data_IF_132780111443
#
_entry.id   IF_132780111443
#
_cell.length_a   1.000
_cell.length_b   1.000
_cell.length_c   1.000
_cell.angle_alpha   90.00
_cell.angle_beta   90.00
_cell.angle_gamma   90.00
#
_symmetry.space_group_name_H-M   'P 1'
#
loop_
_entity.id
_entity.type
_entity.pdbx_description
1 polymer ?
#
# COMPACT_ATOMS: atom_id res chain seq x y z
N UNK A 1 -66.13 -14.94 -2.50
CA UNK A 1 -65.44 -14.79 -1.10
C UNK A 1 -64.06 -16.09 -1.10
N UNK A 2 -63.10 -15.92 -1.54
CA UNK A 2 -61.95 -16.60 -1.26
C UNK A 2 -60.80 -15.86 -1.66
N UNK A 3 -59.90 -15.55 -0.40
CA UNK A 3 -59.13 -14.55 -0.26
C UNK A 3 -57.62 -15.32 -0.77
N UNK A 4 -56.90 -14.11 -1.71
CA UNK A 4 -55.45 -14.82 -1.38
C UNK A 4 -54.65 -14.09 -0.31
N UNK A 5 -54.00 -15.06 0.58
CA UNK A 5 -53.11 -14.37 1.67
C UNK A 5 -51.98 -14.46 0.79
N UNK A 6 -50.83 -13.27 0.67
CA UNK A 6 -49.95 -13.14 -0.14
C UNK A 6 -48.52 -13.73 1.11
N UNK A 7 -48.13 -14.57 0.55
CA UNK A 7 -46.95 -14.68 1.70
C UNK A 7 -45.79 -14.17 1.01
N UNK A 8 -45.40 -13.23 1.71
CA UNK A 8 -43.99 -12.89 1.88
C UNK A 8 -42.75 -13.45 2.19
N UNK A 9 -42.31 -13.77 1.17
CA UNK A 9 -41.00 -14.52 1.42
C UNK A 9 -39.81 -14.00 1.50
N UNK A 10 -39.70 -13.90 3.11
CA UNK A 10 -37.88 -12.98 3.51
C UNK A 10 -36.72 -13.80 3.12
N UNK A 11 -36.52 -13.06 2.12
CA UNK A 11 -35.46 -13.31 1.48
C UNK A 11 -33.73 -13.03 1.99
N UNK A 12 -33.77 -14.31 2.83
CA UNK A 12 -32.75 -13.78 3.90
C UNK A 12 -31.79 -13.67 3.03
N UNK A 13 -30.78 -12.69 2.95
CA UNK A 13 -29.64 -12.74 2.11
C UNK A 13 -28.48 -13.13 3.01
N UNK A 14 -28.09 -14.33 2.52
CA UNK A 14 -27.07 -14.81 3.60
C UNK A 14 -25.70 -13.79 2.56
N UNK A 15 -24.73 -13.06 3.64
CA UNK A 15 -23.94 -12.52 3.14
C UNK A 15 -22.70 -13.81 3.01
N UNK A 16 -22.00 -13.88 1.63
CA UNK A 16 -21.26 -14.70 1.48
C UNK A 16 -19.80 -14.63 2.75
N UNK A 17 -20.13 -15.32 4.03
CA UNK A 17 -18.79 -15.61 4.74
C UNK A 17 -17.68 -16.18 3.83
N UNK A 18 -17.06 -15.83 3.97
CA UNK A 18 -15.30 -15.75 3.52
C UNK A 18 -15.28 -16.51 4.49
N UNK A 19 -14.36 -17.91 4.07
CA UNK A 19 -14.30 -18.96 5.11
C UNK A 19 -13.21 -18.24 6.30
N UNK A 20 -13.93 -18.00 7.83
CA UNK A 20 -13.15 -18.11 9.01
C UNK A 20 -11.52 -18.51 8.49
N UNK A 21 -10.59 -17.87 8.50
CA UNK A 21 -9.43 -19.15 8.55
C UNK A 21 -8.89 -19.10 10.01
N UNK A 22 -9.58 -20.30 10.66
CA UNK A 22 -8.29 -20.63 12.11
C UNK A 22 -7.35 -20.38 11.75
N UNK A 23 -7.15 -19.29 12.84
CA UNK A 23 -5.56 -19.01 12.80
C UNK A 23 -5.03 -19.59 14.37
N UNK A 24 -3.65 -20.22 14.30
CA UNK A 24 -3.39 -20.60 15.35
C UNK A 24 -3.40 -19.13 16.62
N UNK A 25 -4.11 -19.58 18.08
CA UNK A 25 -3.95 -18.69 18.92
C UNK A 25 -2.77 -18.29 19.83
N UNK A 26 -1.63 -18.95 19.43
CA UNK A 26 -0.24 -18.47 19.29
C UNK A 26 0.25 -17.86 18.21
N UNK A 27 0.15 -17.63 17.26
CA UNK A 27 0.25 -16.66 16.17
C UNK A 27 -0.38 -15.17 16.44
N UNK A 28 -1.89 -15.38 16.90
CA UNK A 28 -2.13 -14.39 17.12
C UNK A 28 -1.92 -13.40 18.65
N UNK A 29 -1.40 -14.90 19.62
CA UNK A 29 -1.09 -13.78 20.75
C UNK A 29 0.56 -13.45 20.16
N UNK A 30 1.05 -13.67 19.84
CA UNK A 30 2.29 -13.41 18.95
C UNK A 30 2.06 -12.04 18.75
N UNK A 31 1.84 -11.83 17.45
CA UNK A 31 1.33 -10.57 16.82
C UNK A 31 0.73 -9.56 17.81
N UNK A 32 -0.13 -10.13 18.89
CA UNK A 32 -0.78 -9.21 19.72
C UNK A 32 0.28 -8.77 20.75
N UNK A 33 1.43 -9.53 21.01
CA UNK A 33 2.15 -9.32 21.85
C UNK A 33 3.46 -8.18 21.16
N UNK A 34 4.26 -8.41 19.55
CA UNK A 34 4.70 -7.25 18.99
C UNK A 34 4.15 -6.01 19.27
N UNK A 35 2.75 -5.73 18.64
CA UNK A 35 2.08 -4.26 18.99
C UNK A 35 2.42 -3.91 20.31
N UNK A 36 1.86 -5.10 21.57
CA UNK A 36 2.18 -4.41 22.83
C UNK A 36 3.79 -3.51 22.87
N UNK A 37 4.33 -4.79 22.74
CA UNK A 37 5.93 -4.36 22.78
C UNK A 37 6.54 -3.09 22.15
N UNK A 38 6.00 -3.00 20.64
CA UNK A 38 7.08 -1.64 20.35
C UNK A 38 6.04 -0.41 20.66
N UNK A 39 4.75 -0.40 21.59
CA UNK A 39 3.99 0.82 22.19
C UNK A 39 4.35 0.37 23.30
N UNK A 40 4.71 0.11 24.28
CA UNK A 40 5.34 0.21 25.66
C UNK A 40 6.86 0.94 25.40
N UNK A 41 7.41 0.23 24.13
CA UNK A 41 8.80 0.74 24.16
C UNK A 41 8.96 2.24 23.66
N UNK A 42 7.38 2.65 23.09
CA UNK A 42 7.13 4.49 22.37
C UNK A 42 7.93 4.09 21.55
N UNK A 43 7.97 3.00 20.06
CA UNK A 43 8.45 3.25 18.94
C UNK A 43 7.13 3.66 18.27
N UNK A 44 7.20 4.58 17.49
CA UNK A 44 5.98 5.29 16.73
C UNK A 44 6.06 4.20 15.34
N UNK A 45 4.57 3.72 15.22
CA UNK A 45 4.22 2.62 13.99
C UNK A 45 2.98 2.83 13.62
N UNK A 46 2.77 2.30 12.37
CA UNK A 46 1.49 2.12 11.82
C UNK A 46 1.09 0.45 11.34
N UNK A 47 -0.09 0.48 11.57
CA UNK A 47 -0.26 -1.63 11.48
C UNK A 47 -0.60 -0.97 9.60
N UNK A 48 -0.21 -2.05 8.61
CA UNK A 48 -0.55 -1.85 7.30
C UNK A 48 -0.89 -3.39 7.18
N UNK A 49 -0.67 -3.63 5.75
CA UNK A 49 -0.92 -4.86 5.01
C UNK A 49 -2.27 -5.28 4.88
N UNK A 50 -2.93 -6.67 5.61
CA UNK A 50 -4.01 -7.24 5.26
C UNK A 50 -4.88 -6.51 6.32
N UNK A 51 -4.50 -5.87 8.14
CA UNK A 51 -5.29 -5.44 8.64
C UNK A 51 -5.57 -4.02 8.94
N UNK A 52 -4.61 -3.45 7.54
CA UNK A 52 -5.26 -1.88 7.58
C UNK A 52 -6.72 -2.09 6.28
N UNK A 53 -6.09 -3.18 5.85
CA UNK A 53 -7.11 -3.25 4.58
C UNK A 53 -8.10 -3.66 4.61
N UNK A 54 -8.57 -4.67 5.90
CA UNK A 54 -9.84 -5.26 6.28
C UNK A 54 -10.36 -3.91 7.36
N UNK A 55 -9.85 -3.23 7.77
CA UNK A 55 -10.20 -2.04 8.85
C UNK A 55 -10.92 -0.86 7.57
N UNK A 56 -10.36 -0.74 6.61
CA UNK A 56 -11.52 0.13 5.88
C UNK A 56 -12.49 -0.29 4.53
N UNK A 57 -11.87 -1.39 4.23
CA UNK A 57 -13.08 -2.30 3.39
C UNK A 57 -13.93 -3.46 4.01
N UNK A 58 -13.84 -3.62 5.58
CA UNK A 58 -14.71 -5.11 6.21
C UNK A 58 -14.47 -6.50 5.45
N UNK A 59 -13.05 -6.03 3.92
CA UNK A 59 -13.07 -7.50 3.57
C UNK A 59 -11.69 -8.12 4.48
N UNK A 60 -12.31 -9.48 4.96
CA UNK A 60 -11.12 -10.32 5.57
C UNK A 60 -10.47 -11.50 4.81
N UNK A 61 -9.56 -11.41 4.82
CA UNK A 61 -8.30 -12.23 4.42
C UNK A 61 -7.19 -12.63 5.14
N UNK A 62 -6.79 -14.38 4.92
CA UNK A 62 -5.60 -14.77 5.53
C UNK A 62 -4.31 -14.36 5.27
N UNK A 63 -3.66 -14.11 6.06
CA UNK A 63 -2.18 -13.36 5.99
C UNK A 63 -1.14 -13.95 6.94
N UNK A 64 0.03 -14.31 6.29
CA UNK A 64 0.71 -15.13 7.39
C UNK A 64 1.83 -14.50 8.20
N UNK A 65 1.80 -12.93 8.12
CA UNK A 65 2.51 -11.95 8.68
C UNK A 65 1.75 -10.90 9.38
N UNK A 66 2.46 -9.69 9.85
CA UNK A 66 1.96 -8.55 10.27
C UNK A 66 3.02 -7.40 9.87
N UNK A 67 2.07 -6.51 9.09
CA UNK A 67 3.38 -5.60 8.30
C UNK A 67 3.17 -4.62 9.23
N UNK A 68 4.53 -3.58 9.87
CA UNK A 68 4.24 -2.55 10.64
C UNK A 68 5.08 -1.93 10.02
N UNK A 69 4.56 -0.54 9.61
CA UNK A 69 4.88 0.58 8.84
C UNK A 69 5.72 1.77 9.94
N UNK A 70 6.81 1.94 9.38
CA UNK A 70 7.37 3.20 10.54
C UNK A 70 8.91 3.33 9.79
N UNK A 71 9.87 4.37 10.09
CA UNK A 71 10.82 5.23 9.98
C UNK A 71 11.66 3.86 9.67
N UNK A 72 12.90 4.49 8.72
CA UNK A 72 13.65 3.03 8.97
C UNK A 72 14.61 3.44 10.54
N UNK A 73 14.60 4.72 10.98
CA UNK A 73 15.43 4.74 12.30
C UNK A 73 14.72 4.70 13.17
N UNK A 74 13.46 4.08 13.18
CA UNK A 74 12.31 3.46 14.22
C UNK A 74 12.48 2.23 13.94
N UNK A 75 12.63 1.40 12.62
CA UNK A 75 13.12 0.04 12.25
C UNK A 75 13.95 -0.71 13.12
N UNK A 76 15.12 0.22 13.11
CA UNK A 76 16.23 -0.24 14.00
C UNK A 76 16.15 -0.20 15.38
N UNK A 77 15.61 1.03 16.18
CA UNK A 77 15.04 0.68 17.05
C UNK A 77 14.05 -0.72 17.96
N UNK A 78 12.99 -0.83 16.80
CA UNK A 78 12.25 -1.75 16.94
C UNK A 78 12.99 -3.26 16.95
N UNK A 79 13.81 -3.52 16.38
CA UNK A 79 14.56 -4.79 16.52
C UNK A 79 15.29 -4.47 17.44
N UNK A 80 16.12 -3.86 18.41
CA UNK A 80 16.68 -3.91 19.31
C UNK A 80 15.87 -4.29 20.44
N UNK A 81 14.41 -3.39 20.75
CA UNK A 81 13.44 -4.16 21.29
C UNK A 81 12.73 -5.52 21.11
N UNK A 82 13.04 -5.78 20.38
CA UNK A 82 12.44 -7.58 19.68
C UNK A 82 13.66 -8.54 20.80
N UNK A 83 15.00 -7.98 19.89
CA UNK A 83 15.91 -8.88 20.42
C UNK A 83 16.35 -8.85 22.26
N UNK A 84 15.99 -7.54 22.73
CA UNK A 84 15.86 -7.89 24.07
C UNK A 84 14.54 -8.47 25.00
N UNK A 85 13.50 -8.61 24.08
CA UNK A 85 12.34 -9.63 24.26
C UNK A 85 12.94 -10.71 24.02
N UNK A 86 13.22 -11.42 23.69
CA UNK A 86 13.52 -12.86 22.98
C UNK A 86 13.30 -13.56 22.13
N UNK A 87 13.17 -12.65 21.14
CA UNK A 87 12.50 -12.56 19.44
C UNK A 87 14.08 -12.86 18.96
N UNK A 88 13.76 -13.34 17.78
CA UNK A 88 14.64 -13.56 16.61
C UNK A 88 14.43 -12.53 15.96
N UNK A 89 15.61 -12.01 15.01
CA UNK A 89 15.46 -10.75 14.20
C UNK A 89 16.39 -11.37 13.09
N UNK A 90 15.95 -10.55 11.84
CA UNK A 90 16.64 -10.58 10.35
C UNK A 90 16.47 -8.92 10.53
N UNK A 91 17.64 -8.56 9.98
CA UNK A 91 17.79 -7.45 9.42
C UNK A 91 18.16 -7.37 7.95
N UNK A 92 17.55 -6.55 6.99
CA UNK A 92 17.51 -6.67 5.51
C UNK A 92 18.94 -6.15 5.37
N UNK A 93 19.73 -6.64 4.26
CA UNK A 93 20.52 -5.87 3.72
C UNK A 93 19.66 -4.73 2.20
N UNK A 94 18.76 -5.36 1.99
CA UNK A 94 18.04 -4.64 0.39
C UNK A 94 17.84 -3.21 0.93
N UNK A 95 17.57 -3.02 2.22
CA UNK A 95 17.33 -1.95 2.78
C UNK A 95 16.01 -1.49 2.69
N UNK A 96 14.98 -2.25 2.98
CA UNK A 96 13.47 -1.56 2.91
C UNK A 96 12.52 -2.39 3.88
N UNK A 97 12.89 -3.54 4.64
CA UNK A 97 11.95 -4.02 5.79
C UNK A 97 13.25 -4.93 6.58
N UNK A 98 13.47 -4.66 8.22
CA UNK A 98 13.47 -5.91 8.98
C UNK A 98 12.72 -6.56 9.21
N UNK A 99 13.16 -8.19 9.98
CA UNK A 99 11.76 -9.37 10.13
C UNK A 99 12.30 -9.61 11.74
N UNK A 100 11.15 -9.44 12.43
CA UNK A 100 11.01 -10.18 13.75
C UNK A 100 10.24 -11.32 13.70
N UNK A 101 10.98 -12.68 14.53
CA UNK A 101 10.08 -13.95 14.77
C UNK A 101 9.99 -14.35 16.11
N UNK A 102 8.54 -14.61 16.53
CA UNK A 102 8.00 -15.74 17.30
C UNK A 102 7.91 -16.97 17.41
N UNK A 103 9.10 -17.85 17.00
CA UNK A 103 8.37 -18.95 16.44
C UNK A 103 8.76 -18.70 15.29
N UNK A 104 7.38 -19.42 14.35
CA UNK A 104 7.58 -19.44 13.28
C UNK A 104 6.86 -18.11 12.84
N UNK A 105 6.47 -17.45 13.23
CA UNK A 105 5.48 -16.38 12.98
C UNK A 105 5.83 -15.19 12.95
N UNK A 106 5.95 -14.50 11.84
CA UNK A 106 6.54 -13.22 10.98
C UNK A 106 5.85 -12.35 11.26
N UNK A 107 6.76 -11.04 11.94
CA UNK A 107 6.40 -9.65 11.57
C UNK A 107 7.39 -8.57 10.78
N UNK A 108 6.98 -8.03 10.06
CA UNK A 108 7.87 -7.44 9.31
C UNK A 108 7.75 -6.08 9.47
N UNK A 109 9.01 -5.29 9.74
CA UNK A 109 8.98 -4.13 9.97
C UNK A 109 9.52 -3.32 8.64
N UNK A 110 8.51 -2.69 8.24
CA UNK A 110 8.69 -2.18 6.87
C UNK A 110 8.90 -0.48 6.87
N UNK A 111 10.01 -0.30 6.33
CA UNK A 111 10.31 1.00 6.60
C UNK A 111 10.57 1.91 4.86
N UNK A 112 10.51 0.82 3.95
CA UNK A 112 10.81 1.24 2.37
C UNK A 112 9.55 0.54 1.23
N UNK A 113 9.80 0.00 0.36
CA UNK A 113 9.61 -0.66 -1.00
C UNK A 113 10.90 -1.71 -1.68
N UNK A 114 10.42 -2.85 -2.22
CA UNK A 114 11.69 -3.12 -3.00
C UNK A 114 12.25 -2.33 -4.35
N UNK A 115 11.18 -1.86 -5.06
CA UNK A 115 11.36 -0.71 -5.83
C UNK A 115 12.30 0.93 -5.56
N UNK A 116 12.42 0.87 -4.08
CA UNK A 116 12.48 1.84 -3.65
C UNK A 116 11.78 3.22 -4.02
N UNK A 117 10.75 3.25 -4.22
CA UNK A 117 9.33 4.25 -4.34
C UNK A 117 8.96 4.60 -3.04
N UNK A 118 8.69 3.36 -2.76
CA UNK A 118 7.67 4.15 -1.12
C UNK A 118 8.80 4.19 -0.20
N UNK A 119 8.52 5.31 0.66
CA UNK A 119 9.68 5.60 2.01
C UNK A 119 8.75 5.83 2.63
N UNK A 120 8.64 5.30 4.10
CA UNK A 120 8.04 5.11 5.10
C UNK A 120 8.60 6.55 6.29
N UNK A 121 7.96 7.78 5.99
CA UNK A 121 8.48 9.00 6.52
C UNK A 121 6.85 9.21 7.52
N UNK A 122 7.54 10.12 8.55
CA UNK A 122 6.76 10.61 9.66
C UNK A 122 5.35 10.85 9.60
N UNK A 123 4.91 11.01 8.02
CA UNK A 123 3.89 11.47 7.60
C UNK A 123 2.75 10.45 7.89
N UNK A 124 3.45 8.78 8.00
CA UNK A 124 2.58 7.81 8.14
C UNK A 124 1.67 7.42 9.41
N UNK A 125 3.19 7.76 10.45
CA UNK A 125 2.14 7.85 11.83
C UNK A 125 1.87 8.91 11.92
N UNK A 126 1.94 10.19 11.39
CA UNK A 126 0.92 11.23 11.74
C UNK A 126 -0.41 11.74 11.02
N UNK A 127 -0.83 10.78 10.06
CA UNK A 127 -2.15 10.87 9.41
C UNK A 127 -2.58 9.11 9.94
N UNK A 128 -1.48 8.56 10.78
CA UNK A 128 -2.54 7.28 11.30
C UNK A 128 -4.04 7.01 11.63
N UNK A 129 -4.56 6.25 11.55
CA UNK A 129 -6.02 6.28 11.62
C UNK A 129 -6.35 5.76 12.75
N UNK A 130 -6.50 5.99 14.35
CA UNK A 130 -6.94 5.31 15.43
C UNK A 130 -7.90 4.04 15.18
N UNK A 131 -7.29 2.69 15.66
CA UNK A 131 -8.01 1.70 15.44
C UNK A 131 -7.83 0.40 16.46
N UNK A 132 -7.83 -0.67 16.14
CA UNK A 132 -7.47 -2.12 16.95
C UNK A 132 -7.21 -3.08 15.75
N UNK A 133 -5.97 -3.71 16.50
CA UNK A 133 -6.07 -4.82 15.99
C UNK A 133 -5.36 -6.01 17.03
N UNK A 134 -6.29 -6.85 16.72
CA UNK A 134 -6.17 -8.33 17.60
C UNK A 134 -6.26 -7.98 19.08
N UNK A 135 -7.00 -6.55 19.46
CA UNK A 135 -7.43 -6.36 20.86
C UNK A 135 -6.67 -5.34 21.62
N UNK A 136 -5.37 -5.19 20.37
CA UNK A 136 -4.37 -4.24 20.84
C UNK A 136 -4.94 -2.55 20.04
N UNK A 137 -4.50 -1.37 20.95
CA UNK A 137 -4.62 -0.39 20.18
C UNK A 137 -3.41 0.15 19.73
N UNK A 138 -3.83 0.87 18.24
CA UNK A 138 -2.59 1.14 17.59
C UNK A 138 -3.27 2.10 16.33
N UNK A 139 -2.06 3.13 15.60
CA UNK A 139 -2.68 3.45 14.59
C UNK A 139 -2.76 2.83 13.33
N UNK A 140 -3.44 2.84 12.12
CA UNK A 140 -3.40 2.09 11.36
C UNK A 140 -3.13 2.79 10.63
N UNK A 141 -2.55 2.14 9.28
CA UNK A 141 -1.60 3.00 8.17
C UNK A 141 -3.01 3.83 7.60
N UNK A 142 -2.30 4.91 7.02
CA UNK A 142 -3.25 5.79 5.78
C UNK A 142 -3.83 5.32 4.53
N UNK A 143 -5.17 5.00 4.18
CA UNK A 143 -5.26 4.67 3.27
C UNK A 143 -4.44 4.90 1.91
N UNK A 144 -3.98 6.37 1.85
CA UNK A 144 -3.59 6.71 1.01
C UNK A 144 -2.38 6.16 0.60
N UNK A 145 -1.39 5.71 1.71
CA UNK A 145 -0.26 4.94 1.76
C UNK A 145 -0.46 3.82 1.45
N UNK A 146 -1.73 3.12 1.49
CA UNK A 146 -2.07 1.78 0.97
C UNK A 146 -1.68 1.88 -0.17
N UNK A 147 -2.75 2.55 -0.61
CA UNK A 147 -3.02 3.03 -2.06
C UNK A 147 -1.72 2.71 -2.71
N UNK A 148 -1.14 3.93 -1.90
CA UNK A 148 0.54 4.25 -2.91
C UNK A 148 1.57 3.10 -3.15
N UNK A 149 1.73 2.78 -1.69
CA UNK A 149 2.69 1.33 -1.90
C UNK A 149 2.38 0.31 -2.55
N UNK A 150 0.80 0.42 -2.29
CA UNK A 150 0.26 -1.35 -3.36
C UNK A 150 0.24 -0.99 -5.07
N UNK A 151 0.55 0.46 -5.35
CA UNK A 151 -0.47 0.52 -6.60
C UNK A 151 0.93 -0.08 -7.84
N UNK A 152 2.34 -0.02 -7.36
CA UNK A 152 3.62 -0.72 -7.94
C UNK A 152 3.83 -2.21 -8.02
N UNK A 153 2.66 -2.74 -7.33
CA UNK A 153 2.83 -4.60 -7.23
C UNK A 153 2.29 -4.90 -8.53
N UNK A 154 3.15 -5.18 -10.43
CA UNK A 154 2.23 -5.72 -10.87
C UNK A 154 3.06 -6.88 -11.30
N UNK A 155 2.85 -7.94 -10.50
CA UNK A 155 4.02 -8.98 -10.65
C UNK A 155 3.12 -10.17 -11.59
N UNK A 156 3.90 -11.20 -12.24
CA UNK A 156 2.75 -12.16 -12.77
C UNK A 156 1.80 -12.80 -11.45
N UNK A 157 2.01 -13.44 -11.04
CA UNK A 157 1.52 -13.76 -9.67
C UNK A 157 1.23 -12.83 -8.50
N UNK A 158 1.15 -11.58 -8.32
CA UNK A 158 0.55 -10.77 -7.80
C UNK A 158 0.67 -8.77 -8.02
N UNK A 159 -0.90 -8.82 -8.51
CA UNK A 159 -1.48 -7.81 -8.86
C UNK A 159 -2.50 -7.43 -7.59
N UNK A 160 -2.23 -6.40 -7.07
CA UNK A 160 -3.03 -5.51 -6.09
C UNK A 160 -4.18 -4.84 -6.52
N UNK A 161 -4.10 -4.87 -7.72
CA UNK A 161 -5.18 -3.91 -7.92
C UNK A 161 -6.93 -4.02 -8.05
N UNK A 162 -7.23 -5.39 -7.34
CA UNK A 162 -8.29 -5.51 -6.48
C UNK A 162 -8.36 -4.47 -5.43
N UNK A 163 -7.50 -4.88 -4.69
CA UNK A 163 -7.41 -4.57 -3.42
C UNK A 163 -7.26 -2.90 -3.68
N UNK A 164 -6.77 -2.24 -4.54
CA UNK A 164 -7.11 -0.84 -4.91
C UNK A 164 -8.33 -0.52 -5.17
N UNK A 165 -9.13 -1.31 -5.91
CA UNK A 165 -10.60 -0.63 -6.34
C UNK A 165 -11.16 -0.91 -5.36
N UNK A 166 -10.99 -1.51 -4.36
CA UNK A 166 -11.95 -2.00 -2.75
C UNK A 166 -11.67 -1.04 -1.99
N UNK A 167 -10.36 -0.07 -1.83
CA UNK A 167 -10.17 0.46 -0.98
C UNK A 167 -10.66 1.61 -1.83
N UNK A 168 -10.30 2.23 -2.84
CA UNK A 168 -11.32 3.48 -3.87
C UNK A 168 -12.60 3.04 -3.61
N UNK A 169 -13.36 1.61 -3.56
CA UNK A 169 -14.97 1.57 -3.41
C UNK A 169 -15.31 2.07 -1.51
N UNK A 170 -14.37 1.98 -0.57
CA UNK A 170 -14.98 2.15 0.72
C UNK A 170 -14.86 3.18 1.05
N UNK A 171 -13.84 3.83 0.76
CA UNK A 171 -13.08 5.06 1.21
C UNK A 171 -12.32 6.67 0.28
N UNK A 172 -12.65 6.41 -1.03
CA UNK A 172 -12.56 7.07 -2.06
C UNK A 172 -12.72 8.65 -1.87
N UNK A 173 -14.24 8.55 -1.55
CA UNK A 173 -14.65 9.89 -1.18
C UNK A 173 -14.42 10.78 0.14
N UNK A 174 -13.31 10.14 0.56
CA UNK A 174 -12.90 10.60 2.33
C UNK A 174 -11.37 10.75 1.78
N UNK A 175 -10.81 10.48 0.82
CA UNK A 175 -9.30 10.25 0.74
C UNK A 175 -8.77 11.94 0.64
N UNK A 176 -7.56 11.75 1.21
CA UNK A 176 -6.81 13.27 1.18
C UNK A 176 -6.35 13.27 -0.72
N UNK A 177 -6.94 13.43 -1.61
CA UNK A 177 -6.64 13.31 -2.88
C UNK A 177 -5.25 14.20 -3.28
N UNK A 178 -4.97 15.50 -2.47
CA UNK A 178 -4.04 16.64 -2.79
C UNK A 178 -2.39 15.73 -2.50
N UNK A 179 -2.60 15.09 -1.18
CA UNK A 179 -1.90 14.23 -0.39
C UNK A 179 -1.35 13.00 -1.64
N UNK A 180 -2.93 12.16 -1.36
CA UNK A 180 -2.62 11.12 -2.70
C UNK A 180 -1.47 11.43 -3.91
N UNK A 181 -1.77 12.65 -4.58
CA UNK A 181 -1.69 13.29 -5.85
C UNK A 181 -0.01 12.99 -5.91
N UNK A 182 0.32 14.22 -4.23
CA UNK A 182 1.51 14.56 -4.41
C UNK A 182 2.58 12.76 -4.14
N UNK A 183 2.02 11.80 -3.13
CA UNK A 183 2.78 10.36 -3.00
C UNK A 183 2.84 10.41 -4.49
N UNK A 184 1.84 10.04 -5.78
CA UNK A 184 2.43 9.53 -7.02
C UNK A 184 3.11 10.69 -7.43
N UNK A 185 3.15 11.80 -7.44
CA UNK A 185 3.88 12.78 -7.82
C UNK A 185 4.28 12.85 -9.62
N UNK A 186 5.44 11.89 -9.74
CA UNK A 186 5.96 11.23 -11.64
C UNK A 186 5.71 10.12 -11.64
N UNK A 187 4.85 9.81 -10.84
CA UNK A 187 4.45 8.39 -11.00
C UNK A 187 2.73 8.26 -11.59
N UNK A 188 2.27 9.89 -11.46
CA UNK A 188 1.19 9.26 -12.06
C UNK A 188 0.50 8.79 -12.41
N UNK A 189 1.05 8.61 -13.79
CA UNK A 189 0.21 7.11 -14.97
C UNK A 189 0.02 6.06 -14.14
N UNK A 190 0.81 5.49 -13.30
CA UNK A 190 0.62 4.44 -12.04
C UNK A 190 -0.97 4.89 -11.30
N UNK A 191 -1.04 5.78 -10.62
CA UNK A 191 -2.14 6.28 -10.19
C UNK A 191 -3.30 6.21 -11.61
N UNK A 192 -3.10 6.97 -12.31
CA UNK A 192 -4.42 7.23 -13.32
C UNK A 192 -4.63 5.57 -14.20
N UNK A 193 -4.22 5.26 -14.46
CA UNK A 193 -3.89 3.84 -15.00
C UNK A 193 -5.14 2.64 -13.43
N UNK A 194 -4.66 2.51 -12.42
CA UNK A 194 -4.90 2.23 -11.51
C UNK A 194 -6.79 2.66 -11.21
N UNK A 195 -7.03 4.11 -11.37
CA UNK A 195 -8.01 4.94 -11.15
C UNK A 195 -8.90 4.86 -12.44
N UNK A 196 -8.56 4.69 -14.03
CA UNK A 196 -9.25 3.50 -14.88
C UNK A 196 -9.86 2.14 -14.64
N UNK A 197 -9.14 1.49 -14.14
CA UNK A 197 -9.39 0.19 -13.94
C UNK A 197 -10.82 0.13 -12.63
N UNK A 198 -10.43 1.02 -11.97
CA UNK A 198 -11.34 1.31 -10.89
C UNK A 198 -12.67 1.52 -11.82
N UNK A 199 -12.62 2.92 -12.53
CA UNK A 199 -13.73 3.60 -13.53
C UNK A 199 -14.88 2.10 -14.47
N UNK A 200 -13.84 1.05 -14.96
CA UNK A 200 -14.07 0.00 -15.42
C UNK A 200 -14.88 -1.15 -14.60
N UNK A 201 -14.44 -1.66 -13.44
CA UNK A 201 -14.90 -2.47 -12.25
C UNK A 201 -16.26 -1.80 -11.85
N UNK A 202 -15.95 -0.78 -11.08
CA UNK A 202 -17.02 -0.38 -10.47
C UNK A 202 -17.76 1.28 -11.50
N UNK A 203 -18.34 0.96 -12.45
CA UNK A 203 -19.12 1.80 -13.42
C UNK A 203 -20.41 2.94 -12.40
N UNK A 204 -20.93 2.32 -11.67
CA UNK A 204 -22.08 3.04 -10.86
C UNK A 204 -21.46 3.90 -9.74
N UNK A 205 -20.01 3.82 -9.32
CA UNK A 205 -19.48 4.52 -8.06
C UNK A 205 -18.42 5.67 -8.28
N UNK A 206 -18.46 6.12 -9.79
CA UNK A 206 -17.33 6.63 -10.74
C UNK A 206 -16.99 7.91 -9.60
N UNK A 207 -18.08 8.38 -9.17
CA UNK A 207 -17.90 9.58 -8.11
C UNK A 207 -17.04 9.36 -6.67
N UNK A 208 -16.78 8.44 -6.39
CA UNK A 208 -15.57 8.04 -5.22
C UNK A 208 -14.40 8.81 -5.49
N UNK A 209 -13.84 8.86 -7.07
CA UNK A 209 -12.68 9.33 -7.37
C UNK A 209 -13.62 10.83 -8.05
N UNK A 210 -12.74 12.43 -7.21
CA UNK A 210 -13.50 13.36 -7.64
C UNK A 210 -13.08 14.00 -9.24
N UNK A 211 -14.43 14.28 -9.83
CA UNK A 211 -13.83 14.90 -11.05
C UNK A 211 -12.69 15.89 -11.28
N UNK A 212 -12.42 16.44 -11.00
CA UNK A 212 -10.43 17.25 -10.88
C UNK A 212 -9.49 16.72 -10.86
N UNK A 213 -9.71 15.33 -10.13
CA UNK A 213 -8.28 14.64 -10.25
C UNK A 213 -8.40 13.72 -11.48
N UNK A 214 -9.75 13.70 -11.67
CA UNK A 214 -9.61 12.67 -13.23
C UNK A 214 -9.44 13.49 -14.26
N UNK A 215 -9.84 14.75 -14.13
CA UNK A 215 -9.76 15.59 -15.42
C UNK A 215 -8.33 16.15 -15.17
N UNK A 216 -7.36 16.39 -13.87
CA UNK A 216 -5.82 17.01 -13.82
C UNK A 216 -5.44 15.81 -14.32
N UNK A 217 -5.49 14.10 -14.31
CA UNK A 217 -4.37 13.40 -14.66
C UNK A 217 -4.70 12.92 -16.31
N UNK A 218 -5.81 13.42 -16.82
CA UNK A 218 -6.24 13.07 -18.46
C UNK A 218 -5.52 14.46 -19.00
N UNK A 219 -5.64 15.37 -18.65
CA UNK A 219 -4.94 16.82 -19.42
C UNK A 219 -3.61 16.51 -18.79
N UNK A 220 -2.79 16.11 -17.79
CA UNK A 220 -1.20 16.07 -18.14
C UNK A 220 -1.34 14.46 -19.11
N UNK A 221 -2.06 13.26 -19.04
CA UNK A 221 -1.80 12.54 -20.27
C UNK A 221 -2.31 13.19 -21.43
N UNK A 222 -2.86 14.04 -22.14
CA UNK A 222 -3.69 14.39 -22.97
C UNK A 222 -2.10 15.10 -23.96
N UNK A 223 -1.16 16.63 -22.65
CA UNK A 223 0.22 16.98 -22.65
C UNK A 223 0.93 16.19 -22.96
N UNK A 224 0.94 15.03 -22.36
CA UNK A 224 2.42 14.22 -22.27
C UNK A 224 2.47 13.43 -23.55
N UNK A 225 1.19 13.36 -24.13
CA UNK A 225 1.07 12.91 -26.05
C UNK A 225 1.74 13.54 -27.07
N UNK A 226 1.43 15.04 -26.42
CA UNK A 226 2.20 16.09 -27.31
C UNK A 226 3.84 16.93 -26.56
N UNK A 227 3.66 16.20 -25.79
CA UNK A 227 5.47 16.32 -25.23
C UNK A 227 6.48 15.87 -25.97
N UNK A 228 7.52 16.24 -26.82
CA UNK A 228 8.49 15.17 -27.40
C UNK A 228 8.75 13.76 -26.54
N UNK A 229 9.62 12.56 -27.70
CA UNK A 229 9.83 11.25 -26.96
C UNK A 229 11.03 11.90 -26.01
N UNK A 230 10.89 10.77 -25.09
CA UNK A 230 12.08 10.77 -24.14
C UNK A 230 13.40 10.65 -25.00
N UNK A 231 14.90 11.32 -25.10
CA UNK A 231 15.73 11.13 -26.08
C UNK A 231 16.58 9.84 -25.04
N UNK A 232 16.36 8.51 -25.18
CA UNK A 232 17.05 7.28 -24.92
C UNK A 232 16.11 6.04 -24.55
N UNK A 233 16.75 5.15 -24.43
CA UNK A 233 15.81 4.07 -24.16
C UNK A 233 15.63 3.73 -22.64
N UNK A 234 14.52 3.99 -22.19
CA UNK A 234 14.42 3.87 -20.24
C UNK A 234 13.58 3.21 -20.43
N UNK A 235 13.62 2.41 -19.04
CA UNK A 235 12.15 1.27 -18.97
C UNK A 235 12.31 1.30 -16.92
N UNK A 236 11.16 2.30 -17.29
CA UNK A 236 10.80 2.19 -16.19
C UNK A 236 9.46 0.96 -15.63
N UNK A 237 8.97 -0.55 -16.30
CA UNK A 237 8.89 -1.16 -16.08
C UNK A 237 9.66 -2.20 -14.77
N UNK A 238 10.26 -2.09 -14.51
CA UNK A 238 11.33 -2.25 -13.30
C UNK A 238 11.04 -1.98 -11.62
N UNK A 239 10.49 -0.95 -12.17
CA UNK A 239 9.58 0.02 -10.62
C UNK A 239 7.95 -0.38 -10.42
N UNK A 240 7.54 -1.77 -11.41
CA UNK A 240 6.18 -2.47 -11.41
C UNK A 240 6.70 -3.67 -11.08
N UNK A 241 7.82 -4.46 -11.98
CA UNK A 241 7.92 -5.73 -11.46
C UNK A 241 9.18 -5.76 -12.44
N UNK A 242 10.37 -6.06 -11.21
CA UNK A 242 12.01 -6.62 -11.18
C UNK A 242 12.11 -7.78 -12.41
N UNK A 243 11.29 -8.16 -12.04
CA UNK A 243 11.22 -10.09 -12.48
C UNK A 243 11.27 -9.91 -14.37
N UNK A 244 9.57 -9.22 -14.63
CA UNK A 244 8.67 -9.19 -16.13
C UNK A 244 9.91 -8.16 -17.37
N UNK A 245 10.52 -7.14 -16.51
CA UNK A 245 10.87 -6.59 -17.28
C UNK A 245 12.48 -6.53 -17.09
N UNK A 246 13.10 -7.23 -16.69
CA UNK A 246 14.24 -8.29 -16.77
C UNK A 246 15.19 -8.03 -18.05
N UNK A 247 14.05 -8.41 -18.71
CA UNK A 247 15.22 -8.81 -20.44
C UNK A 247 14.78 -7.19 -21.10
N UNK A 248 14.57 -6.08 -20.58
CA UNK A 248 14.61 -5.00 -21.43
C UNK A 248 15.83 -4.74 -21.13
N UNK A 249 16.20 -4.97 -19.70
CA UNK A 249 17.30 -4.16 -18.95
C UNK A 249 18.50 -5.09 -19.82
N UNK A 250 18.29 -6.17 -19.26
CA UNK A 250 19.44 -6.58 -19.57
C UNK A 250 19.82 -7.45 -21.17
N UNK A 251 18.74 -7.22 -22.15
CA UNK A 251 19.25 -7.70 -23.59
C UNK A 251 18.42 -6.61 -24.63
N UNK A 252 17.72 -6.02 -24.04
CA UNK A 252 17.46 -5.14 -25.19
C UNK A 252 17.96 -3.90 -24.85
N UNK A 253 18.97 -3.66 -23.81
CA UNK A 253 19.50 -2.09 -24.10
C UNK A 253 19.11 -1.03 -23.16
N UNK A 254 17.63 -1.12 -22.56
CA UNK A 254 17.11 -0.20 -22.06
C UNK A 254 17.73 0.26 -20.60
N UNK A 255 17.86 1.40 -19.89
CA UNK A 255 18.38 1.62 -18.79
C UNK A 255 17.48 1.32 -17.71
N UNK A 256 17.08 0.88 -17.11
CA UNK A 256 16.81 0.87 -15.33
C UNK A 256 16.40 1.72 -14.57
N UNK A 257 14.62 2.20 -14.69
CA UNK A 257 14.21 3.07 -14.25
C UNK A 257 14.47 3.67 -12.77
N UNK A 258 14.80 2.34 -11.97
CA UNK A 258 15.25 2.13 -10.53
C UNK A 258 16.85 3.23 -10.43
N UNK A 259 17.77 2.96 -11.38
CA UNK A 259 18.52 3.98 -11.04
C UNK A 259 18.54 4.99 -11.33
N UNK A 260 17.95 5.52 -12.28
CA UNK A 260 17.31 7.02 -12.84
C UNK A 260 16.49 7.62 -11.62
N UNK A 261 15.69 6.74 -10.84
CA UNK A 261 14.95 7.35 -10.11
C UNK A 261 15.60 7.65 -8.53
N UNK A 262 16.72 6.75 -8.33
CA UNK A 262 17.63 7.16 -7.50
C UNK A 262 18.38 8.30 -7.35
N UNK A 263 19.18 8.37 -8.79
CA UNK A 263 19.54 10.00 -8.68
C UNK A 263 18.82 11.17 -8.66
N UNK A 264 17.27 11.02 -9.20
CA UNK A 264 16.82 12.32 -8.75
C UNK A 264 16.10 11.94 -7.37
N UNK A 265 16.21 11.22 -6.86
CA UNK A 265 16.13 11.57 -5.14
C UNK A 265 17.16 12.15 -4.22
N UNK A 266 18.14 11.36 -5.05
CA UNK A 266 19.18 11.87 -4.39
C UNK A 266 19.55 13.94 -4.75
N UNK A 267 19.17 14.10 -5.80
CA UNK A 267 19.21 15.42 -6.90
C UNK A 267 18.10 16.75 -5.84
N UNK A 268 16.58 15.70 -5.39
CA UNK A 268 16.04 16.36 -4.59
C UNK A 268 15.84 16.45 -3.09
N UNK A 269 16.94 15.52 -2.91
CA UNK A 269 17.50 15.56 -1.50
C UNK A 269 18.65 16.58 -1.08
N UNK A 270 19.02 16.56 -2.15
CA UNK A 270 20.56 17.68 -1.87
C UNK A 270 19.70 19.00 -2.50
N UNK A 271 18.00 19.44 -2.29
CA UNK A 271 17.90 20.77 -2.50
C UNK A 271 17.49 21.21 -4.24
N UNK A 272 17.73 20.21 -4.70
CA UNK A 272 16.78 20.44 -6.83
C UNK A 272 15.12 20.34 -6.24
N UNK A 273 14.63 21.56 -7.02
CA UNK A 273 13.33 21.65 -6.98
C UNK A 273 12.85 20.60 -7.69
N UNK A 274 11.00 20.07 -6.92
CA UNK A 274 10.73 19.11 -7.51
C UNK A 274 10.07 19.54 -9.27
N UNK A 275 10.47 18.40 -9.98
CA UNK A 275 9.93 18.50 -11.23
C UNK A 275 8.26 19.07 -11.77
N UNK A 276 7.98 18.84 -10.88
CA UNK A 276 6.41 19.42 -10.57
C UNK A 276 6.11 20.92 -10.19
N UNK A 277 6.32 22.27 -10.35
CA UNK A 277 5.75 23.51 -9.48
C UNK A 277 4.14 23.25 -9.67
N UNK A 278 3.31 23.31 -8.85
CA UNK A 278 2.23 23.86 -8.67
C UNK A 278 1.35 25.00 -9.36
N UNK A 279 0.46 24.79 -10.33
CA UNK A 279 -0.31 25.42 -11.40
C UNK A 279 -1.72 25.24 -11.33
#
# INVERSE_FOLDING_TARGET
>A
MQGHESNAAETGGTEPRLAEVKREPEELNARAAALRLLRQAGIPFVVGGTYAYSHFTGIHRDTHDLDLFLTHAEADRAIAVFEQAGWRTERDTHGWLHKAFWGDYLMDLIYGSSNGITVVDEAWVAQGVEGQVLGEPCLISPAEEILWSKAFVLERERFDGAELNHLLLAVGRKLDWKRLLQRFDRYWEVLLGHLMFFRFAYPSDRENVPDWVMMGLLARAFDSVRGGNWSGKLCRGSLLSQVLYRVDVEERGYEDGRAWDEDERARLAAGAEPFFRDH
#
